data_IF_886849348316
#
_entry.id   IF_886849348316
#
_cell.length_a   1.000
_cell.length_b   1.000
_cell.length_c   1.000
_cell.angle_alpha   90.00
_cell.angle_beta   90.00
_cell.angle_gamma   90.00
#
_symmetry.space_group_name_H-M   'P 1'
#
loop_
_entity.id
_entity.type
_entity.pdbx_description
1 polymer ?
#
# COMPACT_ATOMS: atom_id res chain seq x y z
N UNK A 1 5.55 94.77 -7.71
CA UNK A 1 6.39 93.50 -7.71
C UNK A 1 5.75 92.76 -9.00
N UNK A 2 6.69 92.21 -10.29
CA UNK A 2 6.02 91.77 -11.63
C UNK A 2 8.05 91.23 -11.97
N UNK A 3 7.91 90.11 -12.50
CA UNK A 3 9.17 89.16 -13.04
C UNK A 3 8.87 87.90 -12.18
N UNK A 4 9.02 86.70 -13.09
CA UNK A 4 9.10 86.32 -14.26
C UNK A 4 8.68 84.24 -14.38
N UNK A 5 7.67 84.58 -15.37
CA UNK A 5 7.82 83.03 -16.14
C UNK A 5 8.94 81.77 -15.76
N UNK A 6 9.21 80.10 -15.63
CA UNK A 6 9.50 79.61 -16.07
C UNK A 6 9.37 78.24 -15.56
N UNK A 7 8.65 77.54 -16.59
CA UNK A 7 8.80 75.72 -16.00
C UNK A 7 9.98 75.37 -15.80
N UNK A 8 9.92 74.45 -14.65
CA UNK A 8 10.80 73.51 -15.15
C UNK A 8 10.21 72.06 -13.63
N UNK A 9 10.22 70.98 -14.06
CA UNK A 9 10.53 69.65 -13.45
C UNK A 9 9.69 69.60 -12.16
N UNK A 10 9.13 68.54 -12.18
CA UNK A 10 9.36 67.33 -12.09
C UNK A 10 8.11 65.93 -12.20
N UNK A 11 7.85 65.27 -13.07
CA UNK A 11 6.37 64.48 -12.77
C UNK A 11 7.07 63.15 -12.51
N UNK A 12 7.18 63.63 -10.95
CA UNK A 12 7.33 62.26 -10.05
C UNK A 12 6.40 61.64 -9.30
N UNK A 13 6.52 60.46 -9.09
CA UNK A 13 5.69 59.66 -8.13
C UNK A 13 4.05 59.58 -8.73
N UNK A 14 3.75 58.44 -9.53
CA UNK A 14 2.02 57.68 -9.86
C UNK A 14 2.65 56.71 -10.33
N UNK A 15 3.15 55.76 -9.97
CA UNK A 15 3.56 54.24 -10.57
C UNK A 15 4.54 53.35 -10.21
N UNK A 16 4.10 52.68 -9.03
CA UNK A 16 4.93 51.92 -8.52
C UNK A 16 3.84 51.04 -7.58
N UNK A 17 2.72 51.34 -7.12
CA UNK A 17 2.22 50.66 -5.89
C UNK A 17 1.47 49.37 -6.43
N UNK A 18 1.58 48.96 -7.77
CA UNK A 18 0.32 48.21 -8.07
C UNK A 18 1.22 47.20 -9.01
N UNK A 19 2.38 45.76 -8.54
CA UNK A 19 2.20 44.67 -8.85
C UNK A 19 1.90 43.86 -7.91
N UNK A 20 0.82 42.69 -8.56
CA UNK A 20 0.02 42.01 -7.88
C UNK A 20 1.24 41.60 -7.67
N UNK A 21 1.08 40.76 -6.40
CA UNK A 21 2.07 39.39 -5.86
C UNK A 21 1.49 38.35 -5.93
N UNK A 22 0.13 38.43 -6.34
CA UNK A 22 -0.59 36.89 -6.79
C UNK A 22 0.20 35.75 -7.75
N UNK A 23 1.16 36.96 -8.87
CA UNK A 23 1.25 35.77 -10.01
C UNK A 23 2.63 35.01 -10.10
N UNK A 24 3.30 35.19 -9.01
CA UNK A 24 4.55 34.21 -8.61
C UNK A 24 4.29 33.26 -7.41
N UNK A 25 3.20 33.37 -6.29
CA UNK A 25 2.82 32.26 -5.64
C UNK A 25 1.93 31.51 -6.82
N UNK A 26 1.16 31.79 -7.29
CA UNK A 26 0.43 30.95 -7.98
C UNK A 26 0.69 29.64 -8.92
N UNK A 27 2.18 29.94 -9.78
CA UNK A 27 2.99 28.86 -10.13
C UNK A 27 4.01 28.06 -9.04
N UNK A 28 4.32 29.27 -7.71
CA UNK A 28 5.36 28.28 -6.66
C UNK A 28 4.23 27.19 -5.97
N UNK A 29 3.04 27.83 -5.63
CA UNK A 29 1.98 26.90 -4.81
C UNK A 29 1.74 25.49 -5.79
N UNK A 30 1.47 25.87 -6.86
CA UNK A 30 0.76 24.57 -7.82
C UNK A 30 2.30 23.68 -7.51
N UNK A 31 3.19 24.17 -8.15
CA UNK A 31 4.49 23.37 -8.65
C UNK A 31 4.85 22.45 -7.05
N UNK A 32 4.38 22.91 -5.78
CA UNK A 32 4.78 22.52 -4.54
C UNK A 32 3.34 22.23 -3.92
N UNK A 33 2.63 22.15 -4.40
CA UNK A 33 0.94 21.08 -4.33
C UNK A 33 1.13 19.95 -5.09
N UNK A 34 1.89 20.34 -6.66
CA UNK A 34 1.54 18.72 -7.03
C UNK A 34 3.02 17.93 -7.03
N UNK A 35 3.65 18.32 -6.29
CA UNK A 35 5.10 17.47 -6.20
C UNK A 35 4.86 16.84 -4.45
N UNK A 36 3.49 17.42 -3.72
CA UNK A 36 3.31 17.06 -2.44
C UNK A 36 2.13 15.66 -2.67
N UNK A 37 1.26 15.65 -3.84
CA UNK A 37 0.29 15.18 -4.50
C UNK A 37 0.95 13.89 -5.09
N UNK A 38 1.74 14.09 -5.86
CA UNK A 38 2.33 12.88 -6.49
C UNK A 38 3.26 12.11 -5.67
N UNK A 39 3.44 12.75 -4.32
CA UNK A 39 4.56 12.01 -3.28
C UNK A 39 2.86 10.97 -2.61
N UNK A 40 2.13 11.54 -2.47
CA UNK A 40 1.20 11.18 -1.75
C UNK A 40 0.24 10.02 -2.78
N UNK A 41 0.28 10.11 -3.87
CA UNK A 41 -0.42 8.73 -4.50
C UNK A 41 0.95 8.12 -4.98
N UNK A 42 2.39 8.49 -4.71
CA UNK A 42 3.26 7.56 -5.04
C UNK A 42 3.00 6.45 -3.64
N UNK A 43 3.16 7.08 -2.50
CA UNK A 43 3.29 6.61 -1.22
C UNK A 43 1.65 5.43 -1.22
N UNK A 44 0.37 5.89 -1.73
CA UNK A 44 -0.55 5.17 -1.35
C UNK A 44 -0.53 4.33 -2.13
N UNK A 45 0.16 4.11 -3.73
CA UNK A 45 0.39 2.82 -4.40
C UNK A 45 0.96 2.32 -3.84
N UNK A 46 2.39 2.41 -3.26
CA UNK A 46 2.96 1.39 -2.82
C UNK A 46 1.83 0.71 -1.30
N UNK A 47 1.48 1.72 -0.69
CA UNK A 47 0.62 0.87 0.53
C UNK A 47 -0.10 0.16 0.32
N UNK A 48 -1.08 0.31 -0.99
CA UNK A 48 -2.11 -0.36 -1.86
C UNK A 48 -1.39 -1.76 -2.03
N UNK A 49 0.04 -2.00 -2.30
CA UNK A 49 0.34 -3.36 -2.98
C UNK A 49 0.27 -4.27 -1.53
N UNK A 50 0.50 -4.09 -0.37
CA UNK A 50 -0.32 -4.58 0.64
C UNK A 50 -2.05 -5.07 0.53
N UNK A 51 -2.41 -4.25 0.36
CA UNK A 51 -4.02 -4.31 0.11
C UNK A 51 -4.39 -5.51 -1.13
N UNK A 52 -3.22 -5.43 -1.91
CA UNK A 52 -3.81 -6.39 -3.38
C UNK A 52 -3.06 -7.30 -2.83
N UNK A 53 -2.32 -7.81 -2.08
CA UNK A 53 -1.43 -9.00 -1.78
C UNK A 53 -2.68 -9.51 -0.69
N UNK A 54 -3.31 -8.86 0.53
CA UNK A 54 -4.58 -9.67 1.11
C UNK A 54 -5.33 -9.59 0.40
N UNK A 55 -5.74 -9.20 -0.60
CA UNK A 55 -7.05 -9.79 -1.04
C UNK A 55 -6.28 -11.07 -2.11
N UNK A 56 -5.28 -11.26 -2.87
CA UNK A 56 -5.18 -12.26 -3.45
C UNK A 56 -4.45 -13.42 -3.01
N UNK A 57 -3.96 -13.54 -1.42
CA UNK A 57 -3.76 -14.24 -0.30
C UNK A 57 -5.12 -15.01 -0.12
N UNK A 58 -6.09 -14.28 0.17
CA UNK A 58 -7.24 -14.43 0.27
C UNK A 58 -8.08 -15.51 -0.34
N UNK A 59 -7.97 -14.64 -1.97
CA UNK A 59 -8.77 -15.61 -3.23
C UNK A 59 -7.72 -16.93 -3.52
N UNK A 60 -6.30 -16.92 -3.45
CA UNK A 60 -5.52 -18.15 -3.53
C UNK A 60 -6.02 -19.51 -3.06
N UNK A 61 -6.88 -19.82 -1.93
CA UNK A 61 -7.25 -20.99 -1.79
C UNK A 61 -8.28 -21.21 -2.77
N UNK A 62 -9.53 -20.76 -3.14
CA UNK A 62 -10.48 -21.35 -4.01
C UNK A 62 -9.42 -21.60 -5.24
N UNK A 63 -9.20 -21.37 -6.64
CA UNK A 63 -9.01 -22.17 -7.66
C UNK A 63 -7.49 -23.23 -7.11
N UNK A 64 -6.98 -23.29 -6.17
CA UNK A 64 -6.02 -24.56 -5.71
C UNK A 64 -6.35 -25.47 -5.18
N UNK A 65 -7.75 -25.62 -4.76
CA UNK A 65 -8.34 -26.82 -4.14
C UNK A 65 -7.99 -28.51 -4.44
N UNK A 66 -8.71 -28.25 -6.03
CA UNK A 66 -8.20 -29.22 -7.22
C UNK A 66 -7.22 -29.73 -6.94
N UNK A 67 -6.20 -29.17 -7.47
CA UNK A 67 -4.72 -29.18 -7.55
C UNK A 67 -3.77 -29.68 -6.36
N UNK A 68 -4.03 -28.90 -4.96
CA UNK A 68 -3.68 -29.61 -4.54
C UNK A 68 -4.09 -30.35 -3.41
N UNK A 69 -5.08 -31.04 -3.85
CA UNK A 69 -5.99 -32.21 -3.07
C UNK A 69 -5.48 -33.37 -4.23
N UNK A 70 -5.24 -33.08 -4.99
CA UNK A 70 -4.64 -34.64 -6.62
C UNK A 70 -2.45 -34.06 -5.76
N UNK A 71 -2.35 -33.70 -5.89
CA UNK A 71 -0.98 -33.68 -5.77
C UNK A 71 -0.35 -34.02 -4.56
N UNK A 72 -1.32 -33.97 -2.92
CA UNK A 72 -0.45 -33.91 -2.29
C UNK A 72 -1.23 -34.81 -1.63
N UNK A 73 -2.78 -35.94 -2.30
CA UNK A 73 -3.17 -36.69 -1.55
C UNK A 73 -4.13 -36.26 -0.40
N UNK A 74 -4.53 -35.04 -0.32
CA UNK A 74 -5.15 -34.41 1.08
C UNK A 74 -6.27 -34.65 0.67
N UNK A 75 -7.11 -34.75 2.66
CA UNK A 75 -8.32 -35.27 2.23
C UNK A 75 -8.92 -33.72 2.05
N UNK A 76 -10.53 -33.56 2.34
CA UNK A 76 -11.42 -32.50 2.21
C UNK A 76 -10.92 -31.59 4.03
N UNK A 77 -10.83 -32.34 4.96
CA UNK A 77 -10.83 -31.91 6.31
C UNK A 77 -9.17 -31.27 5.94
N UNK A 78 -8.22 -31.34 6.01
CA UNK A 78 -7.09 -31.05 6.09
C UNK A 78 -7.60 -29.64 4.96
N UNK A 79 -7.50 -29.69 3.43
CA UNK A 79 -7.67 -28.36 2.82
C UNK A 79 -9.03 -27.51 3.72
N UNK A 80 -9.99 -28.28 4.03
CA UNK A 80 -10.62 -27.24 5.13
C UNK A 80 -9.80 -26.54 6.45
N UNK A 81 -9.00 -27.27 7.13
CA UNK A 81 -7.97 -26.42 7.66
C UNK A 81 -7.09 -26.13 7.24
N UNK A 82 -6.56 -25.88 6.26
CA UNK A 82 -5.68 -24.90 5.49
C UNK A 82 -5.95 -23.74 4.94
N UNK A 83 -7.47 -23.93 4.21
CA UNK A 83 -8.58 -22.31 4.99
C UNK A 83 -8.23 -21.42 5.86
N UNK A 84 -8.64 -22.31 6.88
CA UNK A 84 -9.29 -22.00 7.84
C UNK A 84 -7.91 -20.96 8.64
N UNK A 85 -6.47 -21.86 8.61
CA UNK A 85 -5.35 -21.39 9.28
C UNK A 85 -5.11 -20.08 8.99
N UNK A 86 -5.52 -19.52 7.48
CA UNK A 86 -5.18 -17.96 6.64
C UNK A 86 -5.43 -17.13 7.99
N UNK A 87 -6.76 -17.12 8.73
CA UNK A 87 -7.98 -16.93 9.09
C UNK A 87 -7.18 -16.53 10.79
N UNK A 88 -6.61 -17.81 11.19
CA UNK A 88 -6.05 -17.58 12.33
C UNK A 88 -4.43 -16.82 12.57
N UNK A 89 -3.65 -17.04 11.69
CA UNK A 89 -2.66 -16.18 11.35
C UNK A 89 -3.16 -14.79 11.31
N UNK A 90 -4.08 -14.14 10.77
CA UNK A 90 -4.65 -13.52 10.55
C UNK A 90 -5.07 -12.34 12.11
N UNK A 91 -5.31 -12.84 12.62
CA UNK A 91 -5.54 -12.45 13.81
C UNK A 91 -4.55 -12.59 14.63
N UNK A 92 -3.55 -13.59 14.28
CA UNK A 92 -2.45 -12.68 15.26
C UNK A 92 -1.63 -11.75 15.14
N UNK A 93 -1.57 -11.84 13.75
CA UNK A 93 -1.22 -10.73 13.03
C UNK A 93 -1.66 -9.29 13.29
N UNK A 94 -3.43 -9.25 13.68
CA UNK A 94 -4.00 -8.09 13.82
C UNK A 94 -3.68 -7.95 15.53
N UNK A 95 -3.51 -9.20 16.66
CA UNK A 95 -3.30 -8.54 17.60
C UNK A 95 -1.72 -7.61 17.57
N UNK A 96 -0.69 -8.22 17.12
CA UNK A 96 0.33 -7.88 17.37
C UNK A 96 1.14 -6.63 16.81
N UNK A 97 0.05 -6.47 15.60
CA UNK A 97 0.44 -5.17 14.54
C UNK A 97 0.70 -3.84 15.17
N UNK A 98 -0.43 -3.27 16.36
CA UNK A 98 -0.01 -2.06 16.83
C UNK A 98 0.96 -1.89 17.78
N UNK A 99 1.63 -2.67 18.62
CA UNK A 99 2.74 -2.77 19.46
C UNK A 99 4.19 -2.70 18.35
N UNK A 100 4.00 -3.48 17.34
CA UNK A 100 4.84 -3.32 16.26
C UNK A 100 4.65 -2.36 15.64
N UNK A 101 3.77 -1.80 15.30
CA UNK A 101 3.62 -0.26 14.34
C UNK A 101 4.59 0.88 15.42
N UNK A 102 4.02 0.62 16.74
CA UNK A 102 4.98 1.64 17.52
C UNK A 102 6.70 1.39 17.96
N UNK A 103 6.85 -0.08 17.36
CA UNK A 103 8.11 0.07 17.69
C UNK A 103 9.12 0.31 16.87
N UNK A 104 8.54 -0.30 15.69
CA UNK A 104 9.48 -0.04 14.27
C UNK A 104 8.87 0.85 13.37
N UNK A 105 7.97 1.68 13.74
CA UNK A 105 6.95 2.25 12.82
C UNK A 105 6.13 1.83 11.46
N UNK A 106 5.32 3.01 10.87
CA UNK A 106 4.68 2.39 10.21
C UNK A 106 4.99 1.81 8.52
N UNK A 107 6.22 2.46 8.32
CA UNK A 107 7.19 1.92 7.08
C UNK A 107 7.80 0.09 7.47
N UNK A 108 8.89 0.36 8.76
CA UNK A 108 8.88 -0.80 9.08
C UNK A 108 7.95 -1.82 9.79
N UNK A 109 6.72 -1.90 10.17
CA UNK A 109 5.96 -2.82 9.66
C UNK A 109 5.65 -3.36 8.52
N UNK A 110 5.36 -2.96 7.27
CA UNK A 110 5.09 -2.87 6.15
C UNK A 110 6.12 -3.66 5.72
N UNK A 111 6.93 -3.54 6.10
CA UNK A 111 8.51 -4.31 5.43
C UNK A 111 8.58 -5.65 6.50
N UNK A 112 8.12 -5.40 7.23
CA UNK A 112 8.09 -7.12 8.11
C UNK A 112 6.97 -7.93 8.10
N UNK A 113 6.02 -7.23 7.65
CA UNK A 113 4.81 -8.10 6.95
C UNK A 113 4.88 -8.80 5.37
N UNK A 114 5.51 -7.93 5.17
CA UNK A 114 5.91 -8.37 3.29
C UNK A 114 6.95 -9.64 3.57
N UNK A 115 7.77 -9.42 4.08
CA UNK A 115 8.78 -10.46 4.37
C UNK A 115 8.59 -11.57 5.24
N UNK A 116 7.50 -11.83 5.93
CA UNK A 116 7.30 -13.01 6.71
C UNK A 116 5.76 -13.45 5.54
N UNK A 117 5.17 -12.79 4.61
CA UNK A 117 4.56 -13.15 3.79
C UNK A 117 5.21 -13.80 2.90
N UNK A 118 6.14 -13.57 2.58
CA UNK A 118 6.89 -14.12 1.27
C UNK A 118 7.50 -15.04 1.51
N UNK A 119 8.12 -15.38 3.27
CA UNK A 119 8.16 -16.61 3.69
C UNK A 119 7.23 -17.80 3.44
N UNK A 120 5.88 -17.31 3.87
CA UNK A 120 5.09 -18.17 3.61
C UNK A 120 4.74 -18.36 2.09
N UNK A 121 4.89 -17.90 1.09
CA UNK A 121 4.61 -17.85 0.14
C UNK A 121 5.66 -18.87 -0.65
N UNK A 122 6.74 -18.89 0.10
CA UNK A 122 7.97 -19.30 -0.52
C UNK A 122 7.59 -21.08 -0.06
N UNK A 123 7.10 -21.17 1.39
CA UNK A 123 7.20 -22.30 2.10
C UNK A 123 5.75 -23.22 1.45
N UNK A 124 4.68 -22.03 1.02
CA UNK A 124 3.57 -23.01 0.70
C UNK A 124 4.33 -23.47 -0.88
N UNK A 125 5.56 -22.93 -1.92
CA UNK A 125 5.77 -23.17 -3.23
C UNK A 125 6.62 -24.31 -3.09
N UNK A 126 7.59 -24.29 -1.86
CA UNK A 126 8.23 -25.82 -1.38
C UNK A 126 7.72 -27.17 -0.48
N UNK A 127 6.17 -26.82 -0.42
CA UNK A 127 5.34 -27.85 0.64
C UNK A 127 5.17 -29.27 -0.64
N UNK A 128 5.61 -30.20 0.19
CA UNK A 128 5.57 -31.42 -0.12
C UNK A 128 4.34 -32.36 0.93
N UNK A 129 3.82 -31.54 1.81
CA UNK A 129 2.55 -31.91 2.39
C UNK A 129 1.90 -31.12 3.29
N UNK A 130 0.71 -31.60 3.80
CA UNK A 130 -0.19 -30.66 4.58
C UNK A 130 0.35 -29.29 5.73
N UNK A 131 1.05 -29.62 6.68
CA UNK A 131 1.97 -29.47 7.49
C UNK A 131 2.67 -28.23 7.06
N UNK A 132 3.24 -28.53 5.69
CA UNK A 132 4.20 -27.34 5.37
C UNK A 132 3.09 -26.19 4.58
N UNK A 133 2.52 -26.67 3.85
CA UNK A 133 1.18 -25.59 3.42
C UNK A 133 0.49 -24.84 4.47
N UNK A 134 0.00 -25.51 5.73
CA UNK A 134 -0.09 -24.58 6.92
C UNK A 134 0.24 -23.81 7.35
N UNK A 135 1.55 -24.52 7.72
CA UNK A 135 2.81 -23.28 8.11
C UNK A 135 2.92 -22.24 7.45
N UNK A 136 3.13 -22.34 5.77
CA UNK A 136 3.25 -21.43 4.87
C UNK A 136 1.94 -20.22 4.95
N UNK A 137 0.76 -21.02 5.23
CA UNK A 137 -1.03 -20.28 5.30
C UNK A 137 -1.00 -19.31 6.43
N UNK A 138 -0.49 -19.96 7.61
CA UNK A 138 -0.65 -19.11 8.78
C UNK A 138 0.45 -17.93 8.78
N UNK A 139 1.77 -18.24 7.99
CA UNK A 139 2.57 -16.93 7.79
C UNK A 139 1.94 -15.82 6.96
N UNK A 140 1.30 -16.37 5.65
CA UNK A 140 1.19 -15.62 4.96
C UNK A 140 -0.20 -14.36 5.54
N UNK A 141 -1.03 -15.19 6.24
CA UNK A 141 -1.97 -15.06 7.35
C UNK A 141 -1.47 -13.87 8.23
N UNK A 142 -0.35 -14.18 8.44
CA UNK A 142 0.08 -13.65 9.78
C UNK A 142 0.57 -11.76 9.30
N UNK A 143 1.18 -11.80 7.92
CA UNK A 143 1.76 -10.91 6.64
C UNK A 143 -0.26 -10.02 6.94
N UNK A 144 -0.77 -10.49 6.50
CA UNK A 144 -1.82 -9.91 5.60
C UNK A 144 -2.49 -9.21 6.73
N UNK A 145 -3.03 -10.05 8.06
CA UNK A 145 -3.22 -9.65 9.65
C UNK A 145 -2.85 -8.43 9.55
N UNK A 146 -1.02 -8.08 9.76
CA UNK A 146 -0.52 -6.97 9.95
C UNK A 146 -0.71 -5.47 8.99
N UNK A 147 -0.90 -5.92 7.64
CA UNK A 147 -1.26 -4.89 6.68
C UNK A 147 -2.70 -4.62 6.94
N UNK A 148 -3.87 -5.53 7.17
CA UNK A 148 -5.05 -4.93 7.44
C UNK A 148 -5.46 -3.41 8.63
N UNK A 149 -4.48 -3.55 9.65
CA UNK A 149 -4.16 -2.36 10.15
C UNK A 149 -2.97 -1.14 9.67
N UNK A 150 -2.00 -1.49 8.92
CA UNK A 150 -0.98 -0.56 8.93
C UNK A 150 -0.98 0.18 7.71
N UNK A 151 -1.85 -0.41 6.24
CA UNK A 151 -1.67 -0.29 5.68
C UNK A 151 -3.01 1.13 5.41
N UNK A 152 -4.13 0.78 5.96
CA UNK A 152 -5.07 2.20 5.93
C UNK A 152 -4.52 3.10 7.03
N UNK A 153 -4.09 2.85 7.94
CA UNK A 153 -3.16 3.51 8.95
C UNK A 153 -2.20 4.81 8.15
N UNK A 154 -1.59 4.21 7.48
CA UNK A 154 -0.53 4.66 6.79
C UNK A 154 -0.96 5.83 5.60
N UNK A 155 -2.05 5.14 5.28
CA UNK A 155 -2.72 6.10 3.92
C UNK A 155 -3.75 6.92 4.57
N UNK A 156 -4.21 6.83 5.93
CA UNK A 156 -4.76 8.10 6.55
C UNK A 156 -3.69 8.73 7.19
N UNK A 157 -3.01 8.67 6.93
CA UNK A 157 -1.70 9.84 7.75
C UNK A 157 -1.25 10.36 7.19
N UNK A 158 -0.61 10.04 5.49
CA UNK A 158 -0.21 10.42 4.17
C UNK A 158 -1.24 11.47 3.51
N UNK A 159 -2.19 11.25 3.30
CA UNK A 159 -3.49 11.86 2.80
C UNK A 159 -3.77 12.99 3.55
N UNK A 160 -3.85 14.23 2.83
CA UNK A 160 -4.86 15.33 2.80
C UNK A 160 -6.32 15.27 3.20
N UNK A 161 -6.99 15.56 4.24
CA UNK A 161 -8.26 15.68 4.86
C UNK A 161 -9.62 15.56 3.93
N UNK A 162 -8.84 16.02 2.54
CA UNK A 162 -10.45 15.91 1.59
C UNK A 162 -10.06 14.75 0.59
N UNK A 163 -8.98 14.23 0.61
CA UNK A 163 -9.03 13.00 0.10
C UNK A 163 -8.68 11.68 0.51
N UNK A 164 -8.79 11.53 1.91
CA UNK A 164 -8.54 10.78 3.00
C UNK A 164 -9.54 9.77 2.46
N UNK A 165 -11.09 9.97 2.15
CA UNK A 165 -12.25 8.72 2.36
C UNK A 165 -11.79 8.38 0.35
N UNK A 166 -11.14 8.95 -0.14
CA UNK A 166 -11.36 8.49 -1.88
C UNK A 166 -9.75 7.35 -1.85
N UNK A 167 -9.12 7.55 -0.87
CA UNK A 167 -7.57 6.80 -0.89
C UNK A 167 -7.81 5.91 0.07
N UNK A 168 -8.84 5.70 1.25
CA UNK A 168 -9.29 4.73 1.73
C UNK A 168 -9.95 3.80 1.09
N UNK A 169 -10.97 4.50 -0.06
CA UNK A 169 -11.56 3.66 -1.07
C UNK A 169 -10.74 2.33 -2.25
N UNK A 170 -9.69 3.17 -2.63
CA UNK A 170 -8.35 2.57 -3.40
C UNK A 170 -7.69 1.25 -3.07
N UNK A 171 -7.81 1.42 -1.20
CA UNK A 171 -7.08 0.60 -0.28
C UNK A 171 -8.23 -1.19 -0.83
N UNK A 172 -9.72 -0.72 -0.21
CA UNK A 172 -11.09 -1.86 -0.30
C UNK A 172 -10.70 -2.36 -2.07
N UNK A 173 -10.65 -1.36 -3.21
CA UNK A 173 -10.74 -1.33 -4.37
C UNK A 173 -9.83 -2.59 -4.85
N UNK A 174 -8.42 -2.21 -4.22
CA UNK A 174 -7.23 -2.86 -4.45
C UNK A 174 -7.25 -4.65 -4.00
N UNK A 175 -8.21 -4.39 -2.55
CA UNK A 175 -7.98 -6.14 -1.78
C UNK A 175 -9.03 -6.91 -3.01
N UNK A 176 -10.41 -6.34 -3.40
CA UNK A 176 -11.06 -6.80 -4.69
C UNK A 176 -10.82 -7.41 -5.40
N UNK A 177 -9.61 -6.38 -6.21
CA UNK A 177 -9.23 -6.32 -7.27
C UNK A 177 -8.13 -7.75 -6.86
N UNK A 178 -6.99 -7.67 -6.23
CA UNK A 178 -6.04 -8.77 -5.50
C UNK A 178 -6.59 -10.09 -5.54
N UNK A 179 -8.01 -10.04 -4.86
CA UNK A 179 -8.96 -11.61 -4.91
C UNK A 179 -9.30 -12.24 -6.48
N UNK A 180 -9.90 -11.17 -7.24
CA UNK A 180 -10.35 -11.56 -8.45
C UNK A 180 -9.23 -11.88 -9.51
N UNK A 181 -8.26 -11.39 -9.23
CA UNK A 181 -6.59 -11.99 -9.99
C UNK A 181 -6.76 -13.34 -9.77
N UNK A 182 -6.55 -13.21 -8.39
CA UNK A 182 -5.93 -14.51 -7.89
C UNK A 182 -6.60 -15.64 -8.46
N UNK A 183 -8.31 -15.38 -8.31
CA UNK A 183 -9.09 -16.05 -9.33
C UNK A 183 -9.04 -16.20 -10.33
N UNK A 184 -8.75 -15.25 -11.27
CA UNK A 184 -8.48 -15.40 -12.72
C UNK A 184 -7.56 -15.95 -13.13
N UNK A 185 -6.17 -15.55 -12.60
CA UNK A 185 -4.85 -16.44 -12.98
C UNK A 185 -5.11 -17.70 -12.32
N UNK A 186 -5.54 -17.98 -11.17
CA UNK A 186 -5.60 -19.44 -10.71
C UNK A 186 -6.44 -20.10 -11.09
N UNK A 187 -7.54 -19.93 -12.07
CA UNK A 187 -8.20 -21.05 -13.31
C UNK A 187 -6.95 -21.09 -14.49
N UNK A 188 -5.84 -20.43 -14.69
CA UNK A 188 -5.10 -21.03 -15.72
C UNK A 188 -3.43 -21.30 -15.14
N UNK A 189 -3.07 -21.29 -14.26
CA UNK A 189 -2.23 -21.67 -13.07
C UNK A 189 -2.05 -23.09 -12.56
N UNK A 190 -0.80 -23.66 -12.43
CA UNK A 190 -0.84 -24.23 -11.48
C UNK A 190 -0.59 -23.86 -9.89
N UNK A 191 -1.27 -24.57 -8.54
CA UNK A 191 -1.25 -23.48 -7.48
C UNK A 191 0.38 -23.19 -6.95
N UNK A 192 1.15 -23.99 -7.07
CA UNK A 192 2.61 -23.33 -6.79
C UNK A 192 2.98 -22.44 -7.92
N UNK A 193 2.64 -22.10 -8.61
CA UNK A 193 3.09 -20.80 -9.93
C UNK A 193 2.17 -19.93 -9.66
N UNK A 194 0.89 -19.91 -9.08
CA UNK A 194 0.77 -19.11 -8.13
C UNK A 194 0.61 -18.25 -7.34
N UNK A 195 1.40 -19.46 -5.97
CA UNK A 195 1.86 -19.08 -5.09
C UNK A 195 3.08 -18.16 -5.07
N UNK A 196 4.10 -18.19 -6.40
CA UNK A 196 4.94 -17.15 -6.53
C UNK A 196 4.59 -15.85 -7.01
N UNK A 197 3.18 -15.57 -7.79
CA UNK A 197 2.36 -14.57 -8.20
C UNK A 197 2.08 -13.86 -6.80
N UNK A 198 1.72 -14.26 -5.46
CA UNK A 198 1.15 -13.54 -4.25
C UNK A 198 2.82 -12.95 -3.93
N UNK A 199 3.95 -13.55 -4.21
CA UNK A 199 5.68 -12.89 -3.72
C UNK A 199 5.21 -11.30 -4.76
N UNK A 200 5.00 -11.05 -6.20
CA UNK A 200 4.81 -10.26 -6.34
C UNK A 200 4.65 -8.66 -5.89
N UNK A 201 3.68 -8.53 -5.31
CA UNK A 201 3.20 -7.64 -4.77
C UNK A 201 4.04 -7.00 -3.36
N UNK A 202 4.61 -8.11 -2.76
CA UNK A 202 5.01 -8.12 -1.71
C UNK A 202 6.22 -7.64 -1.86
N UNK A 203 6.85 -8.07 -3.04
CA UNK A 203 8.46 -7.61 -3.60
C UNK A 203 8.27 -5.94 -3.88
N UNK A 204 7.36 -6.00 -4.87
CA UNK A 204 6.80 -4.33 -5.18
C UNK A 204 6.48 -3.74 -3.99
N UNK A 205 5.86 -4.26 -2.64
CA UNK A 205 6.01 -3.14 -1.47
C UNK A 205 7.26 -2.91 -1.10
N UNK A 206 7.93 -4.02 -0.63
CA UNK A 206 9.27 -3.81 -0.63
C UNK A 206 10.01 -2.85 -0.99
N UNK A 207 10.56 -2.85 -2.12
CA UNK A 207 11.17 -2.36 -3.33
C UNK A 207 10.40 -0.75 -3.30
N UNK A 208 8.88 -0.73 -3.14
CA UNK A 208 8.28 1.00 -3.18
C UNK A 208 8.73 1.72 -1.79
N UNK A 209 9.27 0.47 -0.62
CA UNK A 209 8.98 1.57 0.65
C UNK A 209 10.03 2.06 0.71
N UNK A 210 12.15 1.43 -0.17
CA UNK A 210 12.63 2.33 -0.13
C UNK A 210 13.03 3.40 -0.60
N UNK A 211 12.22 4.34 -1.65
CA UNK A 211 11.48 5.10 -2.43
C UNK A 211 10.75 6.51 -1.57
N UNK A 212 10.02 5.41 -0.56
CA UNK A 212 8.87 6.42 0.12
C UNK A 212 9.30 7.04 1.19
N UNK A 213 9.02 8.43 1.69
CA UNK A 213 9.46 8.95 3.32
C UNK A 213 8.72 8.63 4.02
N UNK A 214 9.44 8.35 5.39
CA UNK A 214 8.51 7.99 6.39
C UNK A 214 7.44 8.90 6.64
N UNK A 215 5.99 8.09 7.14
CA UNK A 215 4.98 9.05 7.46
C UNK A 215 4.94 10.24 8.43
N UNK A 216 4.55 11.62 7.96
CA UNK A 216 5.48 13.14 8.95
C UNK A 216 4.68 12.84 10.39
N UNK A 217 3.62 11.86 10.75
CA UNK A 217 3.31 11.52 11.86
C UNK A 217 3.85 11.21 12.81
N UNK A 218 4.91 10.20 12.19
CA UNK A 218 5.55 9.13 13.35
C UNK A 218 6.67 9.91 13.70
#
# INVERSE_FOLDING_TARGET
MKMADSQDIEKGSSGSLYQPFFHKDEKQQNSHDNGNLFMVILCTFVAVMGSFEFGSSIGYSSPTQQGIMEELGMSSEEYSMFGSILTIGAMAGSISCGRVADLIGRKGTMKMSSIISIAGWLIIYFSLGPLSLDVGRFLTGYGIGVNSYVVPVFIAEISPTHLRGALLTVHQVAIATGLLVAYTVGAFVSWRTLALTGMIPCAVMILGLYFIPDSPRW
#
